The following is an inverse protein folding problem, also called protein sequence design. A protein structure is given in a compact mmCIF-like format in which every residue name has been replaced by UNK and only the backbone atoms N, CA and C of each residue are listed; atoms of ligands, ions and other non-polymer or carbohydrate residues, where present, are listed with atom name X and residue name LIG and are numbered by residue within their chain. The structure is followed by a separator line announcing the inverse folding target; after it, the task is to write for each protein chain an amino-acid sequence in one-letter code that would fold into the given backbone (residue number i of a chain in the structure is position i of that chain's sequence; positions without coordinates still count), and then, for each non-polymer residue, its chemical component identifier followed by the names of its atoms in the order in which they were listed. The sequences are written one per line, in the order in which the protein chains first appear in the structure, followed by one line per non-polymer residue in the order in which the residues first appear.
data_IF_843892255189
#
_entry.id   IF_843892255189
#
_cell.length_a   1.000
_cell.length_b   1.000
_cell.length_c   1.000
_cell.angle_alpha   90.00
_cell.angle_beta   90.00
_cell.angle_gamma   90.00
#
_symmetry.space_group_name_H-M   'P 1'
#
loop_
_entity.id
_entity.type
_entity.pdbx_description
1 polymer ?
#
# COMPACT_ATOMS: atom_id res chain seq x y z
N UNK A 1 22.32 2.52 1.67
CA UNK A 1 21.03 2.55 2.42
C UNK A 1 20.34 3.54 3.15
N UNK A 2 21.23 4.66 3.85
CA UNK A 2 20.74 5.94 3.93
C UNK A 2 19.54 6.78 3.02
N UNK A 3 20.39 6.64 1.79
CA UNK A 3 19.63 7.29 0.82
C UNK A 3 18.20 6.66 0.62
N UNK A 4 18.39 5.13 0.61
CA UNK A 4 16.89 4.17 0.27
C UNK A 4 15.86 4.69 1.26
N UNK A 5 16.25 4.77 2.91
CA UNK A 5 15.35 4.55 3.89
C UNK A 5 15.09 5.96 3.64
N UNK A 6 15.59 7.60 3.83
CA UNK A 6 14.90 8.42 3.63
C UNK A 6 13.97 8.62 2.98
N UNK A 7 14.30 7.93 1.62
CA UNK A 7 12.97 8.20 0.70
C UNK A 7 11.69 7.53 0.60
N UNK A 8 12.65 6.37 1.22
CA UNK A 8 11.42 5.31 1.53
C UNK A 8 10.30 5.81 2.78
N UNK A 9 11.60 6.71 3.45
CA UNK A 9 10.51 7.01 4.94
C UNK A 9 9.38 8.18 4.50
N UNK A 10 9.84 9.20 3.07
CA UNK A 10 9.35 10.53 2.68
C UNK A 10 7.80 9.31 2.19
N UNK A 11 8.27 8.63 1.38
CA UNK A 11 6.98 7.54 0.72
C UNK A 11 5.76 7.28 2.01
N UNK A 12 6.51 6.67 3.05
CA UNK A 12 5.81 6.12 3.56
C UNK A 12 5.04 7.14 4.61
N UNK A 13 5.29 7.90 4.88
CA UNK A 13 4.92 9.09 6.10
C UNK A 13 3.95 10.07 4.65
N UNK A 14 4.12 10.24 3.42
CA UNK A 14 3.37 10.88 2.73
C UNK A 14 1.97 10.18 2.72
N UNK A 15 2.14 8.60 2.52
CA UNK A 15 1.33 8.15 2.63
C UNK A 15 0.60 7.97 3.46
N UNK A 16 0.77 7.74 4.79
CA UNK A 16 -0.02 7.61 6.08
C UNK A 16 -0.66 9.31 6.56
N UNK A 17 0.36 10.04 5.44
CA UNK A 17 -0.62 11.24 6.02
C UNK A 17 -1.43 11.77 5.11
N UNK A 18 -1.49 11.31 3.70
CA UNK A 18 -2.64 11.30 3.11
C UNK A 18 -4.01 10.40 3.22
N UNK A 19 -3.46 9.13 3.69
CA UNK A 19 -4.82 8.17 4.11
C UNK A 19 -5.40 8.78 5.88
N UNK A 20 -4.37 9.52 6.17
CA UNK A 20 -5.00 9.97 8.05
C UNK A 20 -6.66 11.26 7.24
N UNK A 21 -5.96 11.73 6.19
CA UNK A 21 -6.29 13.11 6.01
C UNK A 21 -7.51 12.89 5.50
N UNK A 22 -7.59 11.94 4.50
CA UNK A 22 -8.68 10.89 3.75
C UNK A 22 -9.82 10.75 4.79
N UNK A 23 -9.55 10.05 5.58
CA UNK A 23 -10.40 9.03 6.76
C UNK A 23 -10.77 10.06 7.66
N UNK A 24 -10.27 11.26 7.49
CA UNK A 24 -10.87 12.44 8.86
C UNK A 24 -11.89 12.93 7.96
N UNK A 25 -11.59 12.93 6.42
CA UNK A 25 -12.41 13.38 5.46
C UNK A 25 -14.13 12.80 5.56
N UNK A 26 -13.82 11.42 5.31
CA UNK A 26 -14.66 10.43 4.96
C UNK A 26 -14.67 10.04 3.46
N UNK A 27 -13.50 10.42 3.00
CA UNK A 27 -13.33 10.20 1.37
C UNK A 27 -12.62 8.75 1.26
N UNK A 28 -12.21 8.03 2.40
CA UNK A 28 -11.15 7.09 1.80
C UNK A 28 -12.09 6.00 1.11
N UNK A 29 -13.07 6.02 0.60
CA UNK A 29 -13.88 5.28 -0.15
C UNK A 29 -14.21 5.59 -1.76
N UNK A 30 -13.49 7.05 -1.90
CA UNK A 30 -13.74 7.34 -3.24
C UNK A 30 -12.50 7.32 -4.26
N UNK A 31 -13.30 6.47 -5.59
CA UNK A 31 -12.64 5.73 -6.52
C UNK A 31 -11.25 6.81 -6.90
N UNK A 32 -11.20 7.95 -6.82
CA UNK A 32 -10.24 8.75 -7.37
C UNK A 32 -9.00 8.90 -6.22
N UNK A 33 -9.03 8.44 -4.80
CA UNK A 33 -7.89 7.93 -4.17
C UNK A 33 -6.87 6.89 -4.17
N UNK A 34 -7.35 5.86 -4.95
CA UNK A 34 -6.47 4.99 -5.83
C UNK A 34 -5.30 5.59 -6.47
N UNK A 35 -6.10 6.34 -7.52
CA UNK A 35 -5.52 7.24 -8.13
C UNK A 35 -4.40 8.22 -7.58
N UNK A 36 -4.50 8.89 -6.53
CA UNK A 36 -3.71 9.55 -5.90
C UNK A 36 -2.90 8.89 -5.19
N UNK A 37 -3.16 7.76 -4.55
CA UNK A 37 -1.54 6.75 -3.93
C UNK A 37 -1.07 6.62 -4.98
N UNK A 38 -0.97 6.08 -6.17
CA UNK A 38 -0.58 5.79 -7.10
C UNK A 38 0.36 6.47 -7.56
N UNK A 39 -0.28 7.52 -7.96
CA UNK A 39 0.26 8.96 -8.25
C UNK A 39 1.57 9.36 -7.37
N UNK A 40 1.10 9.35 -5.77
CA UNK A 40 2.18 9.69 -5.38
C UNK A 40 3.23 8.80 -4.89
N UNK A 41 3.23 7.58 -5.10
CA UNK A 41 3.82 6.58 -5.31
C UNK A 41 5.14 6.39 -6.54
N UNK A 42 4.38 7.09 -7.62
CA UNK A 42 5.05 6.66 -8.72
C UNK A 42 6.26 8.21 -8.73
N UNK A 43 5.60 9.09 -7.87
CA UNK A 43 6.55 10.54 -8.30
C UNK A 43 7.16 10.31 -6.89
N UNK A 44 7.35 9.87 -5.74
CA UNK A 44 8.44 9.92 -4.77
C UNK A 44 9.18 8.53 -5.23
N UNK A 45 9.40 7.51 -5.85
CA UNK A 45 9.84 6.43 -6.14
C UNK A 45 10.63 7.23 -7.73
N UNK A 46 10.25 7.99 -8.50
CA UNK A 46 11.14 8.97 -9.50
C UNK A 46 11.72 9.29 -9.16
N UNK A 47 11.59 10.07 -8.22
CA UNK A 47 12.69 11.78 -7.92
C UNK A 47 13.58 10.97 -6.73
N UNK A 48 13.07 10.15 -5.84
CA UNK A 48 13.94 9.33 -4.98
C UNK A 48 14.96 8.81 -5.54
N UNK A 49 14.64 7.96 -7.39
CA UNK A 49 15.82 7.26 -7.78
C UNK A 49 16.64 8.43 -9.00
N UNK A 50 16.09 9.60 -9.01
CA UNK A 50 16.60 10.81 -9.73
C UNK A 50 17.54 11.50 -8.85
N UNK A 51 17.52 11.18 -7.16
CA UNK A 51 18.06 11.96 -6.79
C UNK A 51 19.48 11.26 -6.47
N UNK A 52 19.81 10.16 -6.70
CA UNK A 52 20.39 9.05 -6.34
C UNK A 52 21.10 9.20 -8.16
N UNK A 53 20.65 9.04 -8.93
CA UNK A 53 21.23 9.11 -10.15
C UNK A 53 22.66 10.42 -10.11
N UNK A 54 21.68 11.60 -9.46
CA UNK A 54 22.77 13.12 -9.36
C UNK A 54 23.69 12.74 -8.29
N UNK A 55 23.41 11.78 -7.52
CA UNK A 55 24.81 11.07 -6.21
C UNK A 55 25.73 10.31 -6.98
N UNK A 56 25.50 10.00 -7.81
CA UNK A 56 26.69 9.06 -8.70
C UNK A 56 26.88 9.72 -10.45
N UNK A 57 27.38 10.89 -10.43
CA UNK A 57 27.84 11.57 -11.41
C UNK A 57 27.17 11.42 -12.61
N UNK A 58 25.72 11.44 -12.57
CA UNK A 58 24.43 11.46 -13.43
C UNK A 58 24.43 10.09 -14.53
N UNK A 59 24.42 9.08 -13.85
CA UNK A 59 25.04 7.38 -14.08
C UNK A 59 24.25 6.38 -13.93
N UNK A 60 23.17 6.06 -14.00
CA UNK A 60 23.09 5.09 -13.17
C UNK A 60 22.74 4.04 -14.14
N UNK A 61 23.53 2.44 -13.67
CA UNK A 61 22.99 1.36 -14.58
C UNK A 61 21.35 0.96 -14.53
N UNK A 62 21.40 0.20 -15.02
CA UNK A 62 19.45 -0.39 -15.33
C UNK A 62 19.30 -0.96 -13.62
N UNK A 63 19.85 -2.05 -13.55
CA UNK A 63 20.28 -2.78 -12.32
C UNK A 63 20.40 -2.16 -10.90
N UNK A 64 20.63 -0.63 -10.68
CA UNK A 64 20.66 0.54 -9.68
C UNK A 64 19.22 1.37 -9.49
N UNK A 65 19.25 1.86 -11.15
CA UNK A 65 18.06 2.11 -10.91
C UNK A 65 16.51 1.31 -10.22
N UNK A 66 16.71 0.21 -10.95
CA UNK A 66 15.52 -0.92 -10.28
C UNK A 66 15.76 -0.98 -9.11
N UNK A 67 17.03 -1.58 -8.11
CA UNK A 67 17.61 -1.33 -6.81
C UNK A 67 16.78 -0.61 -6.10
N UNK A 68 17.06 0.74 -6.63
CA UNK A 68 16.89 1.98 -5.73
C UNK A 68 15.36 2.13 -5.78
N UNK A 69 14.21 2.30 -6.52
CA UNK A 69 13.05 2.19 -6.49
C UNK A 69 12.65 1.04 -6.08
N UNK A 70 12.51 0.03 -6.03
CA UNK A 70 12.23 -1.26 -5.20
C UNK A 70 12.97 -1.26 -3.91
N UNK A 71 14.34 -0.82 -3.27
CA UNK A 71 14.20 -0.32 -2.37
C UNK A 71 13.39 0.56 -1.40
N UNK A 72 13.14 2.05 -2.19
CA UNK A 72 12.22 2.94 -1.47
C UNK A 72 10.97 2.37 -1.24
N UNK A 73 10.69 1.79 -1.92
CA UNK A 73 9.08 0.91 -2.48
C UNK A 73 9.11 -0.16 -0.70
N UNK A 74 9.95 -0.66 -0.88
CA UNK A 74 10.27 -1.63 0.45
C UNK A 74 10.51 -0.71 1.87
N UNK A 75 11.13 0.35 2.12
CA UNK A 75 11.14 1.08 3.14
C UNK A 75 9.59 1.80 3.42
N UNK A 76 9.22 2.28 2.22
CA UNK A 76 7.76 3.17 2.46
C UNK A 76 6.83 2.31 3.01
N UNK A 77 6.53 1.22 2.50
CA UNK A 77 6.09 -0.23 2.78
C UNK A 77 5.85 -0.46 4.00
N UNK A 78 7.03 -0.73 4.68
CA UNK A 78 7.51 -1.06 5.90
C UNK A 78 6.34 -0.40 7.08
N UNK A 79 6.43 1.47 6.31
CA UNK A 79 5.75 2.53 7.71
C UNK A 79 4.42 1.96 7.59
N UNK A 80 4.37 2.12 6.47
CA UNK A 80 2.67 1.72 5.93
C UNK A 80 1.78 0.36 6.29
N UNK A 81 2.51 -0.40 6.23
CA UNK A 81 2.03 -2.19 6.92
C UNK A 81 2.09 -1.75 8.51
N UNK A 82 3.12 -0.72 8.70
CA UNK A 82 2.89 -0.78 10.63
C UNK A 82 1.27 0.12 10.86
N UNK A 83 1.72 1.26 9.90
CA UNK A 83 0.34 1.96 10.10
C UNK A 83 -1.16 1.20 9.59
N UNK A 84 -1.08 0.53 8.97
CA UNK A 84 -2.57 -0.71 8.28
C UNK A 84 -2.38 -1.25 9.53
N UNK A 85 -1.45 -2.12 10.25
CA UNK A 85 -1.39 -3.05 11.77
C UNK A 85 -2.05 -1.67 12.42
N UNK A 86 -1.62 -1.00 13.00
CA UNK A 86 -1.80 -0.05 14.17
C UNK A 86 -3.57 0.43 13.70
N UNK A 87 -3.83 0.95 12.62
CA UNK A 87 -5.26 1.52 12.17
C UNK A 87 -6.07 0.43 12.31
N UNK A 88 -6.04 -0.42 11.73
CA UNK A 88 -7.25 -1.65 12.06
C UNK A 88 -6.96 -2.69 13.60
N UNK A 89 -6.15 -2.30 14.11
CA UNK A 89 -6.18 -3.14 15.54
C UNK A 89 -6.28 -2.23 16.64
N UNK A 90 -6.36 -0.67 16.43
CA UNK A 90 -6.83 0.24 17.08
C UNK A 90 -6.99 0.96 17.03
N UNK A 91 -7.14 2.05 15.86
CA UNK A 91 -7.88 3.16 15.61
C UNK A 91 -9.43 3.14 15.27
N UNK A 92 -9.95 1.98 14.24
CA UNK A 92 -10.79 1.41 13.69
C UNK A 92 -11.15 0.14 13.23
N UNK A 93 -10.98 -0.51 14.21
CA UNK A 93 -11.52 -2.15 13.80
C UNK A 93 -12.91 -2.62 13.33
N UNK A 94 -13.39 -1.33 13.23
CA UNK A 94 -15.02 -1.84 12.93
C UNK A 94 -15.22 -1.85 11.94
N UNK A 95 -14.38 -0.84 10.29
CA UNK A 95 -13.90 -0.60 9.36
C UNK A 95 -13.44 -1.67 8.85
N UNK A 96 -12.80 -2.86 9.53
CA UNK A 96 -12.37 -4.03 8.77
C UNK A 96 -13.71 -5.40 8.30
N UNK A 97 -14.34 -5.13 9.75
CA UNK A 97 -15.99 -5.66 9.78
C UNK A 97 -16.58 -5.26 8.74
N UNK A 98 -16.62 -3.85 8.82
CA UNK A 98 -17.76 -3.61 7.39
C UNK A 98 -17.10 -3.92 6.03
N UNK A 99 -15.68 -3.96 5.35
CA UNK A 99 -15.23 -4.12 4.66
C UNK A 99 -15.47 -5.32 4.50
N UNK A 100 -15.53 -6.77 5.38
CA UNK A 100 -15.59 -7.81 5.01
C UNK A 100 -17.20 -7.89 4.65
N UNK A 101 -17.81 -7.68 5.47
CA UNK A 101 -19.24 -7.32 5.38
C UNK A 101 -20.11 -6.80 3.70
N UNK A 102 -19.28 -5.90 3.30
CA UNK A 102 -19.70 -5.44 1.83
C UNK A 102 -19.01 -6.52 0.76
N UNK A 103 -17.78 -7.23 1.31
CA UNK A 103 -17.03 -7.66 0.52
C UNK A 103 -18.35 -9.17 0.17
N UNK A 104 -18.96 -9.39 1.47
CA UNK A 104 -20.06 -10.86 1.06
C UNK A 104 -21.34 -10.09 0.77
N UNK A 105 -21.98 -8.92 0.83
CA UNK A 105 -23.07 -8.50 0.12
C UNK A 105 -22.66 -8.25 -1.36
N UNK A 106 -21.34 -7.86 -1.84
CA UNK A 106 -21.29 -8.03 -3.36
C UNK A 106 -21.30 -9.34 -3.83
N UNK A 107 -20.31 -10.43 -3.38
CA UNK A 107 -20.43 -11.36 -3.73
C UNK A 107 -22.01 -12.24 -3.60
N UNK A 108 -23.02 -12.29 -2.88
CA UNK A 108 -24.28 -12.31 -2.62
C UNK A 108 -24.94 -11.34 -4.49
N UNK A 109 -24.64 -10.56 -4.49
CA UNK A 109 -25.15 -9.47 -5.19
C UNK A 109 -24.34 -10.28 -6.98
N UNK A 110 -23.79 -10.70 -7.30
CA UNK A 110 -23.06 -11.11 -8.22
C UNK A 110 -23.36 -12.61 -8.68
N UNK A 111 -24.57 -12.86 -8.07
CA UNK A 111 -25.24 -14.38 -7.94
C UNK A 111 -24.46 -15.41 -8.22
N UNK A 112 -23.48 -15.29 -6.91
CA UNK A 112 -22.28 -16.57 -6.55
C UNK A 112 -23.26 -17.34 -5.69
N UNK A 113 -22.99 -18.86 -6.20
CA UNK A 113 -23.96 -19.67 -4.76
C UNK A 113 -23.48 -19.69 -3.47
N UNK A 114 -24.92 -19.80 -2.70
CA UNK A 114 -24.00 -20.04 -1.25
C UNK A 114 -22.76 -20.53 -0.73
N UNK A 115 -22.92 -21.63 -1.19
CA UNK A 115 -21.41 -22.37 -0.68
C UNK A 115 -20.02 -22.17 -1.22
N UNK A 116 -20.23 -21.50 -2.61
CA UNK A 116 -18.59 -20.40 -2.99
C UNK A 116 -18.71 -19.12 -2.04
N UNK A 117 -19.77 -18.80 -1.77
CA UNK A 117 -19.39 -17.35 -0.71
C UNK A 117 -18.63 -18.00 0.27
N UNK A 118 -19.60 -18.76 0.79
CA UNK A 118 -19.02 -19.30 2.07
C UNK A 118 -17.52 -19.44 2.30
N UNK A 119 -17.20 -20.48 1.43
CA UNK A 119 -15.92 -20.52 1.53
C UNK A 119 -14.80 -19.42 0.48
N UNK A 120 -15.37 -18.37 -0.12
CA UNK A 120 -14.24 -17.71 0.04
C UNK A 120 -14.24 -16.55 1.19
N UNK A 121 -15.48 -16.19 2.03
CA UNK A 121 -15.55 -15.54 2.85
C UNK A 121 -14.47 -16.14 3.83
N UNK A 122 -14.42 -17.48 4.33
CA UNK A 122 -13.70 -18.22 4.97
C UNK A 122 -12.43 -17.74 4.70
N UNK A 123 -12.08 -17.83 3.13
CA UNK A 123 -10.00 -17.62 3.14
C UNK A 123 -9.67 -16.29 3.34
N UNK A 124 -10.99 -14.88 2.86
CA UNK A 124 -10.62 -13.68 3.03
C UNK A 124 -10.86 -13.45 4.49
N UNK A 125 -11.36 -13.65 5.51
CA UNK A 125 -11.50 -13.42 6.84
C UNK A 125 -9.93 -13.69 7.33
N UNK A 126 -9.82 -14.69 7.25
CA UNK A 126 -8.06 -15.31 7.53
C UNK A 126 -7.27 -14.22 6.95
N UNK A 127 -6.91 -13.64 5.50
CA UNK A 127 -5.98 -12.63 4.96
C UNK A 127 -6.60 -11.16 5.66
N UNK A 128 -7.80 -11.15 5.92
CA UNK A 128 -8.34 -9.54 6.19
C UNK A 128 -8.24 -9.34 7.91
N UNK A 129 -7.04 -10.20 8.58
CA UNK A 129 -6.45 -9.72 9.82
C UNK A 129 -5.36 -8.71 9.96
N UNK A 130 -5.39 -7.65 10.31
CA UNK A 130 -4.56 -6.73 11.05
C UNK A 130 -3.10 -7.28 10.46
N UNK A 131 -2.44 -8.42 10.86
CA UNK A 131 -1.27 -9.03 10.51
C UNK A 131 -0.99 -9.51 9.29
N UNK A 132 -1.75 -10.03 8.54
CA UNK A 132 -1.95 -10.64 6.89
C UNK A 132 -1.90 -9.48 6.19
N UNK A 133 -2.48 -8.54 6.29
CA UNK A 133 -3.09 -7.07 5.95
C UNK A 133 -1.81 -6.39 5.60
N UNK A 134 -1.18 -6.26 6.23
CA UNK A 134 0.07 -5.38 6.92
C UNK A 134 1.39 -6.18 5.88
N UNK A 135 1.25 -7.25 5.98
CA UNK A 135 1.92 -8.37 5.38
C UNK A 135 1.70 -7.92 3.73
N UNK A 136 0.43 -8.10 3.31
CA UNK A 136 0.10 -7.99 2.01
C UNK A 136 0.53 -6.60 1.22
N UNK A 137 0.41 -5.11 2.19
CA UNK A 137 0.79 -4.31 2.01
C UNK A 137 2.68 -3.96 1.43
N UNK A 138 3.40 -4.54 2.16
CA UNK A 138 4.59 -4.97 2.09
C UNK A 138 4.76 -4.94 0.95
N UNK A 139 4.42 -6.29 -0.19
CA UNK A 139 3.99 -7.26 -0.99
C UNK A 139 3.75 -6.17 -2.16
N UNK A 140 2.75 -5.58 -1.63
CA UNK A 140 1.68 -5.35 -3.17
C UNK A 140 2.55 -3.81 -3.06
N UNK A 141 3.17 -3.12 -2.38
CA UNK A 141 4.03 -1.78 -2.77
C UNK A 141 5.42 -2.07 -3.16
N UNK A 142 6.26 -3.23 -2.53
CA UNK A 142 7.09 -3.51 -3.61
C UNK A 142 7.35 -4.01 -4.68
N UNK A 143 5.74 -5.17 -4.88
CA UNK A 143 5.90 -5.60 -6.41
C UNK A 143 5.47 -3.73 -7.18
N UNK A 144 5.05 -3.22 -6.80
CA UNK A 144 4.76 -1.99 -7.70
C UNK A 144 5.86 -0.73 -8.07
N UNK A 145 6.66 -1.19 -6.56
CA UNK A 145 7.60 -0.20 -6.54
C UNK A 145 8.59 -1.47 -7.74
N UNK A 146 8.70 -2.60 -8.08
CA UNK A 146 9.60 -3.04 -8.99
C UNK A 146 8.95 -3.08 -10.66
N UNK A 147 7.53 -2.68 -10.65
CA UNK A 147 7.09 -2.12 -11.64
C UNK A 147 7.27 -0.60 -12.40
N UNK A 148 7.30 0.22 -11.22
CA UNK A 148 7.58 1.45 -11.79
C UNK A 148 9.65 2.08 -11.64
N UNK A 149 9.99 0.77 -11.14
CA UNK A 149 11.26 1.87 -11.81
C UNK A 149 12.37 0.65 -12.70
#
# INVERSE_FOLDING_TARGET
MKHLTNWGGILGLALIGISLVLYLLGMTEASWVQWVNYAVIAAIIYVGTQAKRTSQDGVLSYGQGLSAGVGIAFFGSVLVAFYTFVFFSFIDPDMLQDLILRMEDEMYNSGMPDAQVEMTMDMSKKFMQPGPMSAMVVLSYTFLGFIIS
#
